data_IF_345658890322
#
_entry.id   IF_345658890322
#
_cell.length_a   1.000
_cell.length_b   1.000
_cell.length_c   1.000
_cell.angle_alpha   90.00
_cell.angle_beta   90.00
_cell.angle_gamma   90.00
#
_symmetry.space_group_name_H-M   'P 1'
#
loop_
_entity.id
_entity.type
_entity.pdbx_description
1 polymer ?
#
# COMPACT_ATOMS: atom_id res chain seq x y z
N UNK A 1 -4.21 4.71 8.53
CA UNK A 1 -5.14 5.66 8.84
C UNK A 1 -5.40 6.65 9.78
N UNK A 2 -4.10 6.99 10.71
CA UNK A 2 -4.28 7.55 11.46
C UNK A 2 -4.27 9.16 11.25
N UNK A 3 -3.40 9.43 10.29
CA UNK A 3 -3.31 10.55 9.28
C UNK A 3 -4.37 10.87 8.20
N UNK A 4 -4.59 9.51 7.59
CA UNK A 4 -5.47 9.59 6.70
C UNK A 4 -6.80 8.87 6.97
N UNK A 5 -8.21 8.92 5.90
CA UNK A 5 -9.38 8.32 6.65
C UNK A 5 -9.21 6.93 6.86
N UNK A 6 -8.72 6.29 6.35
CA UNK A 6 -8.52 4.82 6.05
C UNK A 6 -9.96 3.84 4.73
N UNK A 7 -10.05 5.19 4.36
CA UNK A 7 -11.11 5.21 3.27
C UNK A 7 -10.37 5.25 1.67
N UNK A 8 -9.52 3.94 1.51
CA UNK A 8 -8.57 3.84 0.36
C UNK A 8 -9.82 3.96 -1.09
N UNK A 9 -9.68 4.78 -2.11
CA UNK A 9 -10.44 5.19 -2.98
C UNK A 9 -9.64 4.86 -4.50
N UNK A 10 -10.02 4.50 -5.61
CA UNK A 10 -9.17 4.38 -6.78
C UNK A 10 -9.03 5.75 -7.40
N UNK A 11 -8.37 6.39 -7.64
CA UNK A 11 -8.17 7.66 -8.04
C UNK A 11 -8.24 7.66 -9.79
N UNK A 12 -7.77 6.27 -10.51
CA UNK A 12 -8.11 6.08 -11.73
C UNK A 12 -6.91 5.45 -12.29
N UNK A 13 -7.06 4.85 -14.00
CA UNK A 13 -6.67 3.73 -14.20
C UNK A 13 -5.25 4.14 -15.48
N UNK A 14 -4.32 4.16 -15.64
CA UNK A 14 -3.18 4.54 -16.29
C UNK A 14 -2.64 3.17 -17.36
N UNK A 15 -3.13 3.46 -18.85
CA UNK A 15 -3.23 2.15 -19.41
C UNK A 15 -1.38 2.22 -19.65
N UNK A 16 -0.91 0.79 -19.40
CA UNK A 16 0.57 0.51 -20.05
C UNK A 16 0.96 -0.23 -21.13
N UNK A 17 -0.09 -0.99 -21.72
CA UNK A 17 -0.38 -1.68 -22.98
C UNK A 17 -1.63 -0.87 -23.73
N UNK A 18 -1.79 -1.67 -24.80
CA UNK A 18 -2.86 -0.98 -25.70
C UNK A 18 -3.28 -2.28 -26.33
N UNK A 19 -3.00 -3.20 -25.05
CA UNK A 19 -3.91 -5.13 -25.72
C UNK A 19 -5.28 -4.73 -25.40
N UNK A 20 -5.62 -3.51 -24.73
CA UNK A 20 -7.38 -3.60 -24.12
C UNK A 20 -7.37 -2.32 -24.28
N UNK A 21 -8.78 -2.04 -24.23
CA UNK A 21 -8.93 -0.30 -24.21
C UNK A 21 -9.53 -0.31 -22.61
N UNK A 22 -9.91 0.99 -22.11
CA UNK A 22 -9.79 0.95 -21.15
C UNK A 22 -11.21 0.68 -20.34
N UNK A 23 -12.21 0.54 -21.07
CA UNK A 23 -13.71 0.16 -21.06
C UNK A 23 -13.44 -1.25 -20.70
N UNK A 24 -12.56 -2.14 -21.76
CA UNK A 24 -12.54 -3.38 -21.47
C UNK A 24 -11.51 -3.97 -19.98
N UNK A 25 -10.50 -2.87 -19.68
CA UNK A 25 -10.12 -2.93 -18.39
C UNK A 25 -10.82 -3.06 -17.08
N UNK A 26 -11.57 -2.20 -17.27
CA UNK A 26 -12.27 -1.99 -16.24
C UNK A 26 -13.78 -2.95 -16.26
N UNK A 27 -14.15 -3.52 -16.90
CA UNK A 27 -14.87 -4.41 -17.24
C UNK A 27 -14.34 -6.11 -16.53
N UNK A 28 -13.29 -6.06 -17.01
CA UNK A 28 -11.98 -7.10 -16.81
C UNK A 28 -11.85 -6.98 -15.14
N UNK A 29 -11.47 -6.25 -14.75
CA UNK A 29 -11.58 -5.71 -13.33
C UNK A 29 -12.91 -5.98 -12.33
N UNK A 30 -13.76 -5.72 -13.21
CA UNK A 30 -15.50 -5.99 -11.97
C UNK A 30 -15.51 -7.43 -12.34
N UNK A 31 -15.17 -8.55 -13.24
CA UNK A 31 -14.88 -9.68 -13.21
C UNK A 31 -13.86 -10.33 -12.53
N UNK A 32 -13.01 -9.46 -12.18
CA UNK A 32 -12.59 -9.95 -11.03
C UNK A 32 -12.60 -9.70 -9.47
N UNK A 33 -13.18 -8.65 -9.68
CA UNK A 33 -13.61 -8.00 -8.18
C UNK A 33 -14.76 -8.81 -8.00
N UNK A 34 -15.70 -9.01 -8.94
CA UNK A 34 -16.68 -9.94 -8.43
C UNK A 34 -16.40 -11.40 -7.78
N UNK A 35 -15.47 -12.04 -8.12
CA UNK A 35 -14.89 -13.31 -7.86
C UNK A 35 -14.52 -13.66 -6.78
N UNK A 36 -13.53 -12.30 -6.75
CA UNK A 36 -12.51 -12.43 -5.67
C UNK A 36 -12.90 -12.18 -4.25
N UNK A 37 -12.12 -13.38 -3.36
CA UNK A 37 -12.98 -13.13 -1.78
C UNK A 37 -11.87 -11.92 -1.20
N UNK A 38 -10.67 -11.28 -1.75
CA UNK A 38 -10.07 -10.55 -1.01
C UNK A 38 -11.24 -9.15 -0.38
N UNK A 39 -10.66 -9.22 0.93
CA UNK A 39 -11.58 -7.95 1.86
C UNK A 39 -10.51 -7.59 2.50
N UNK A 40 -9.65 -6.97 2.18
CA UNK A 40 -8.74 -6.04 2.34
C UNK A 40 -8.96 -4.83 1.76
N UNK A 41 -8.29 -3.36 2.80
CA UNK A 41 -8.64 -2.13 2.41
C UNK A 41 -8.82 -1.81 0.67
N UNK A 42 -7.51 -2.51 0.24
CA UNK A 42 -7.29 -1.92 -1.13
C UNK A 42 -8.62 -2.51 -2.21
N UNK A 43 -8.62 -3.82 -1.78
CA UNK A 43 -9.78 -4.99 -2.38
C UNK A 43 -11.18 -4.35 -2.60
N UNK A 44 -11.19 -3.86 -1.17
CA UNK A 44 -12.44 -2.86 -1.18
C UNK A 44 -12.61 -1.50 -1.86
N UNK A 45 -11.74 -1.23 -2.20
CA UNK A 45 -11.41 0.32 -2.78
C UNK A 45 -11.39 -0.37 -4.42
N UNK A 46 -10.71 -1.21 -4.70
CA UNK A 46 -11.09 -1.41 -6.36
C UNK A 46 -12.90 -2.02 -6.59
N UNK A 47 -13.03 -2.32 -5.40
CA UNK A 47 -14.51 -3.11 -5.61
C UNK A 47 -15.58 -2.13 -5.90
N UNK A 48 -15.94 -1.48 -5.06
CA UNK A 48 -16.59 -0.03 -4.77
C UNK A 48 -16.36 0.68 -6.11
N UNK A 49 -15.24 0.67 -7.06
CA UNK A 49 -15.20 1.18 -8.26
C UNK A 49 -15.42 0.75 -9.22
N UNK A 50 -15.45 -0.86 -9.63
CA UNK A 50 -15.49 -1.40 -10.70
C UNK A 50 -16.88 -2.52 -10.55
N UNK A 51 -16.73 -3.24 -9.40
CA UNK A 51 -17.70 -4.52 -8.96
C UNK A 51 -19.17 -3.97 -9.82
N UNK A 52 -19.71 -3.10 -9.90
CA UNK A 52 -21.16 -2.75 -10.30
C UNK A 52 -21.31 -3.07 -12.02
N UNK A 53 -20.39 -2.94 -12.46
CA UNK A 53 -19.86 -2.96 -13.80
C UNK A 53 -20.49 -4.13 -14.54
N UNK A 54 -21.20 -4.44 -15.54
CA UNK A 54 -21.96 -5.35 -16.29
C UNK A 54 -20.72 -6.06 -17.29
N UNK A 55 -20.13 -7.35 -17.21
CA UNK A 55 -19.55 -8.14 -18.01
C UNK A 55 -20.19 -9.09 -18.43
N UNK A 56 -19.56 -9.85 -19.49
CA UNK A 56 -19.93 -11.18 -20.07
C UNK A 56 -18.65 -12.46 -20.22
N UNK A 57 -17.52 -11.85 -18.97
CA UNK A 57 -16.57 -13.02 -19.09
C UNK A 57 -16.69 -13.91 -18.07
N UNK A 58 -16.21 -15.32 -18.74
CA UNK A 58 -16.81 -16.51 -17.56
C UNK A 58 -14.95 -16.58 -17.34
N UNK A 59 -15.24 -16.95 -15.74
CA UNK A 59 -14.28 -16.62 -14.80
C UNK A 59 -14.02 -18.25 -14.36
N UNK A 60 -12.16 -18.87 -14.44
CA UNK A 60 -12.33 -20.20 -14.20
C UNK A 60 -11.54 -20.09 -12.82
N UNK A 61 -10.30 -20.63 -12.87
CA UNK A 61 -9.47 -20.38 -11.38
C UNK A 61 -9.24 -19.47 -10.88
N UNK A 62 -9.36 -19.16 -9.59
CA UNK A 62 -8.60 -18.17 -8.65
C UNK A 62 -7.62 -18.17 -7.84
N UNK A 63 -7.22 -17.28 -7.33
CA UNK A 63 -5.45 -17.57 -6.85
C UNK A 63 -5.76 -16.28 -5.94
N UNK A 64 -6.25 -16.13 -4.55
CA UNK A 64 -6.20 -15.50 -3.82
C UNK A 64 -5.40 -14.49 -3.57
N UNK A 65 -5.15 -13.03 -3.34
CA UNK A 65 -3.85 -12.66 -3.15
C UNK A 65 -3.37 -13.22 -1.99
N UNK A 66 -1.62 -12.91 -1.72
CA UNK A 66 -1.04 -13.19 -0.77
C UNK A 66 -0.45 -12.62 -0.56
N UNK A 67 0.24 -12.03 0.68
CA UNK A 67 1.66 -10.92 1.55
C UNK A 67 2.53 -11.36 1.13
N UNK A 68 2.94 -12.36 0.97
CA UNK A 68 4.07 -13.17 0.73
C UNK A 68 4.57 -12.99 -0.85
N UNK A 69 3.27 -13.50 -1.54
CA UNK A 69 3.26 -13.19 -3.69
C UNK A 69 3.10 -11.85 -3.52
N UNK A 70 2.59 -10.68 -2.97
CA UNK A 70 1.89 -9.95 -3.18
C UNK A 70 0.99 -9.52 -3.94
N UNK A 71 0.47 -10.58 -4.97
CA UNK A 71 -0.34 -10.77 -6.10
C UNK A 71 -1.24 -11.85 -6.03
N UNK A 72 -2.66 -11.85 -6.72
CA UNK A 72 -3.75 -12.77 -6.76
C UNK A 72 -3.35 -12.71 -8.29
N UNK A 73 -3.98 -14.20 -8.91
CA UNK A 73 -4.92 -14.17 -10.18
C UNK A 73 -5.63 -14.65 -10.57
N UNK A 74 -6.73 -14.86 -11.50
CA UNK A 74 -7.83 -15.22 -12.32
C UNK A 74 -7.57 -15.91 -13.78
N UNK A 75 -7.82 -16.71 -13.63
CA UNK A 75 -8.49 -17.01 -15.02
C UNK A 75 -9.74 -16.69 -15.76
N UNK A 76 -9.95 -16.26 -17.36
CA UNK A 76 -10.56 -15.71 -17.67
C UNK A 76 -11.02 -16.30 -19.47
N UNK A 77 -11.85 -17.04 -19.31
CA UNK A 77 -11.89 -17.97 -20.65
C UNK A 77 -11.82 -17.20 -22.17
N UNK A 78 -11.37 -17.75 -22.68
CA UNK A 78 -10.87 -16.34 -23.79
C UNK A 78 -9.95 -15.07 -24.08
N UNK A 79 -9.44 -15.23 -22.48
CA UNK A 79 -8.77 -14.01 -22.67
C UNK A 79 -7.65 -14.55 -22.13
N UNK A 80 -7.31 -14.98 -21.19
CA UNK A 80 -6.29 -15.92 -20.37
C UNK A 80 -6.06 -15.16 -18.83
N UNK A 81 -5.35 -14.86 -18.38
CA UNK A 81 -4.80 -15.52 -16.84
C UNK A 81 -4.76 -13.53 -16.67
N UNK A 82 -5.67 -12.57 -15.82
CA UNK A 82 -5.57 -11.74 -14.91
C UNK A 82 -4.39 -11.98 -13.86
N UNK A 83 -3.64 -11.08 -13.61
CA UNK A 83 -3.01 -10.31 -12.35
C UNK A 83 -3.25 -9.45 -11.91
N UNK A 84 -3.48 -9.40 -10.30
CA UNK A 84 -3.46 -7.82 -9.80
C UNK A 84 -2.32 -7.81 -8.54
N UNK A 85 -1.49 -7.26 -8.31
CA UNK A 85 -0.60 -7.03 -7.78
C UNK A 85 0.56 -5.98 -7.49
N UNK A 86 1.49 -5.96 -6.96
CA UNK A 86 2.30 -4.85 -6.47
C UNK A 86 3.30 -4.68 -7.93
N UNK A 87 4.07 -3.56 -8.25
CA UNK A 87 4.45 -3.54 -9.43
C UNK A 87 5.58 -4.31 -9.41
N UNK A 88 6.47 -4.10 -8.19
CA UNK A 88 7.93 -4.76 -8.40
C UNK A 88 7.78 -6.72 -8.32
N UNK A 89 6.50 -6.84 -8.19
CA UNK A 89 6.15 -8.58 -8.42
C UNK A 89 5.78 -9.12 -9.95
N UNK A 90 4.72 -7.91 -9.94
CA UNK A 90 4.21 -8.22 -11.66
C UNK A 90 5.28 -7.50 -13.39
N UNK A 91 5.53 -6.56 -12.81
CA UNK A 91 6.49 -5.87 -13.81
C UNK A 91 8.27 -6.21 -13.73
N UNK A 92 8.95 -6.58 -15.27
CA UNK A 92 10.15 -6.37 -15.29
C UNK A 92 11.41 -4.97 -14.88
N UNK A 93 10.28 -4.00 -15.12
CA UNK A 93 11.19 -2.67 -14.36
C UNK A 93 9.73 -2.10 -14.31
N UNK A 94 9.84 -1.08 -14.10
CA UNK A 94 9.10 -0.15 -12.93
C UNK A 94 8.59 1.10 -13.95
N UNK A 95 7.83 1.09 -14.83
CA UNK A 95 7.50 2.43 -15.56
C UNK A 95 7.65 3.57 -14.73
N UNK A 96 7.90 4.91 -15.45
CA UNK A 96 8.02 6.32 -14.80
C UNK A 96 6.42 6.66 -13.90
N UNK A 97 5.55 6.20 -14.55
CA UNK A 97 4.35 6.10 -14.05
C UNK A 97 3.91 5.40 -12.64
N UNK A 98 4.49 4.42 -12.52
CA UNK A 98 4.46 3.89 -11.19
C UNK A 98 5.31 5.43 -10.07
N UNK A 99 6.71 5.04 -10.51
CA UNK A 99 7.59 5.81 -9.41
C UNK A 99 6.76 7.40 -9.48
N UNK A 100 6.09 8.14 -10.61
CA UNK A 100 5.42 9.22 -9.89
C UNK A 100 4.12 9.57 -9.50
N UNK A 101 3.56 8.26 -9.69
CA UNK A 101 2.53 8.01 -8.45
C UNK A 101 2.40 7.76 -7.20
N UNK A 102 3.46 6.82 -6.89
CA UNK A 102 3.99 6.72 -5.46
C UNK A 102 4.68 7.72 -5.24
N UNK A 103 5.66 8.83 -6.09
CA UNK A 103 5.71 9.97 -5.56
C UNK A 103 4.70 10.87 -4.85
N UNK A 104 3.53 10.61 -5.43
CA UNK A 104 2.89 11.80 -4.85
C UNK A 104 1.99 11.03 -4.22
N UNK A 105 2.25 10.20 -2.88
CA UNK A 105 2.13 9.17 -1.96
C UNK A 105 0.88 8.28 -1.91
N UNK A 106 0.64 7.92 -3.52
CA UNK A 106 -0.82 6.94 -3.93
C UNK A 106 0.20 5.71 -3.00
N UNK A 107 -0.81 4.43 -3.43
CA UNK A 107 -0.96 3.11 -3.25
C UNK A 107 -0.60 2.88 -5.02
N UNK A 108 0.02 2.02 -5.48
CA UNK A 108 0.28 1.51 -6.93
C UNK A 108 -0.37 -0.03 -7.22
N UNK A 109 -1.28 -0.71 -7.76
CA UNK A 109 -1.21 -1.61 -8.25
C UNK A 109 -1.04 -1.76 -9.70
N UNK A 110 -0.73 -3.15 -10.32
CA UNK A 110 -1.03 -3.27 -11.47
C UNK A 110 -1.64 -4.40 -12.21
N UNK A 111 -2.48 -4.49 -12.84
CA UNK A 111 -3.27 -5.54 -13.52
C UNK A 111 -2.62 -5.85 -14.90
N UNK A 112 -2.26 -7.10 -14.57
CA UNK A 112 -1.24 -7.33 -15.81
C UNK A 112 -2.19 -8.66 -16.17
N UNK A 113 -1.43 -9.41 -17.45
CA UNK A 113 -2.16 -10.35 -18.20
C UNK A 113 -0.87 -11.46 -18.89
N UNK A 114 -1.14 -12.35 -19.11
CA UNK A 114 -0.24 -13.43 -19.64
C UNK A 114 -1.62 -14.85 -20.10
N UNK A 115 -1.21 -14.94 -21.51
CA UNK A 115 -1.86 -16.04 -22.12
C UNK A 115 -1.69 -17.38 -21.59
N UNK A 116 -0.54 -17.63 -20.48
CA UNK A 116 -0.29 -18.91 -19.65
C UNK A 116 -1.01 -18.61 -18.55
N UNK A 117 -1.81 -19.85 -18.20
CA UNK A 117 -1.91 -20.31 -16.65
C UNK A 117 -0.53 -20.10 -15.59
N UNK A 118 -0.80 -19.61 -14.58
CA UNK A 118 -0.25 -19.75 -13.20
C UNK A 118 0.42 -21.32 -12.90
N UNK A 119 1.70 -21.42 -12.70
CA UNK A 119 2.07 -23.20 -12.18
C UNK A 119 1.26 -22.75 -10.94
N UNK A 120 0.65 -23.70 -10.41
CA UNK A 120 -0.17 -23.60 -9.19
C UNK A 120 0.73 -24.63 -8.16
N UNK A 121 1.53 -25.73 -8.44
CA UNK A 121 2.65 -26.11 -7.54
C UNK A 121 3.52 -24.74 -7.16
N UNK A 122 4.11 -24.49 -8.43
CA UNK A 122 5.69 -23.53 -7.32
C UNK A 122 4.77 -21.94 -7.06
N UNK A 123 3.44 -21.52 -7.56
CA UNK A 123 2.99 -20.40 -7.40
C UNK A 123 3.72 -19.04 -8.03
N UNK A 124 4.45 -19.53 -9.16
CA UNK A 124 5.43 -19.01 -9.87
C UNK A 124 4.65 -17.97 -11.26
N UNK A 125 5.27 -17.07 -11.16
CA UNK A 125 4.66 -16.19 -12.31
C UNK A 125 5.07 -16.83 -14.06
N UNK A 126 4.05 -16.72 -15.00
CA UNK A 126 4.76 -16.85 -16.71
C UNK A 126 5.38 -16.04 -16.36
N UNK A 127 6.81 -16.64 -17.81
CA UNK A 127 7.40 -15.55 -18.45
C UNK A 127 6.84 -13.97 -19.14
N UNK A 128 5.67 -14.59 -19.55
CA UNK A 128 4.86 -13.46 -20.51
C UNK A 128 4.01 -12.60 -19.81
N UNK A 129 4.42 -12.17 -18.72
CA UNK A 129 3.26 -11.45 -18.05
C UNK A 129 3.62 -9.95 -18.46
N UNK A 130 2.65 -9.16 -18.63
CA UNK A 130 2.16 -8.00 -19.51
C UNK A 130 1.05 -7.36 -18.18
N UNK A 131 2.55 -6.01 -18.17
CA UNK A 131 1.01 -4.85 -17.46
C UNK A 131 0.61 -4.25 -18.33
N UNK A 132 -0.82 -4.53 -18.10
CA UNK A 132 -2.18 -4.00 -18.71
C UNK A 132 -2.03 -2.52 -18.08
N UNK A 133 -2.47 -1.68 -17.03
CA UNK A 133 -2.73 -1.25 -16.07
C UNK A 133 -1.82 -1.05 -15.33
N UNK A 134 -2.08 0.51 -14.73
CA UNK A 134 -1.67 1.22 -13.51
C UNK A 134 -3.04 1.06 -13.08
N UNK A 135 -3.17 1.11 -11.24
CA UNK A 135 -4.31 1.51 -10.66
C UNK A 135 -3.88 1.99 -9.53
N UNK A 136 -3.86 3.75 -9.74
CA UNK A 136 -3.36 4.64 -8.77
C UNK A 136 -4.37 4.64 -7.55
N UNK A 137 -4.35 4.33 -6.30
CA UNK A 137 -5.23 4.37 -4.78
C UNK A 137 -4.95 4.68 -4.28
N UNK A 138 -5.78 6.03 -3.37
CA UNK A 138 -4.98 6.63 -2.85
C UNK A 138 -5.84 6.56 -1.47
N UNK A 139 -5.48 6.72 -0.16
CA UNK A 139 -6.40 7.18 1.34
C UNK A 139 -6.19 8.55 1.67
N UNK A 140 -7.44 9.59 1.51
CA UNK A 140 -7.29 11.04 1.72
C UNK A 140 -7.23 10.89 2.89
N UNK A 141 -6.25 12.41 2.87
CA UNK A 141 -5.86 12.62 4.28
C UNK A 141 -7.53 13.46 5.03
N UNK A 142 -7.58 13.59 6.62
CA UNK A 142 -8.47 13.83 7.20
C UNK A 142 -8.19 15.17 6.84
N UNK A 143 -8.88 16.22 7.48
CA UNK A 143 -9.93 17.43 6.82
C UNK A 143 -8.90 17.95 8.36
N UNK A 144 -8.72 17.58 9.16
CA UNK A 144 -8.45 18.22 10.69
C UNK A 144 -6.89 17.81 10.95
N UNK A 145 -6.29 16.80 10.25
CA UNK A 145 -4.86 16.48 10.12
C UNK A 145 -4.15 17.89 10.34
N UNK A 146 -4.05 18.92 9.50
CA UNK A 146 -2.82 19.98 9.54
C UNK A 146 -3.08 20.66 10.73
N UNK A 147 -4.57 20.96 11.30
CA UNK A 147 -4.54 21.71 12.47
C UNK A 147 -4.34 20.69 14.00
N UNK A 148 -4.53 19.41 13.75
CA UNK A 148 -4.33 18.93 14.60
C UNK A 148 -2.82 18.73 14.83
N UNK A 149 -1.77 18.77 13.59
CA UNK A 149 -0.09 18.24 13.82
C UNK A 149 0.35 19.28 14.29
N UNK A 150 -0.45 21.05 14.12
CA UNK A 150 0.20 22.01 14.46
C UNK A 150 -0.13 22.70 16.11
N UNK A 151 -1.32 21.78 16.01
CA UNK A 151 -1.56 22.15 17.60
C UNK A 151 -0.79 21.40 18.57
N UNK A 152 -0.85 20.28 17.96
CA UNK A 152 0.29 18.87 19.04
C UNK A 152 1.82 19.68 19.03
N UNK A 153 2.64 20.38 17.96
CA UNK A 153 3.86 21.22 17.63
C UNK A 153 3.34 22.41 18.90
N UNK A 154 2.57 22.83 18.52
CA UNK A 154 2.63 24.39 19.72
C UNK A 154 2.46 23.68 20.92
N UNK A 155 2.12 22.88 21.77
CA UNK A 155 1.84 21.94 22.27
C UNK A 155 3.44 21.72 23.33
N UNK A 156 4.22 21.61 22.43
CA UNK A 156 6.16 20.60 22.70
C UNK A 156 6.03 19.93 22.55
N UNK A 157 5.09 19.07 21.65
CA UNK A 157 5.21 17.77 21.18
C UNK A 157 5.84 17.48 20.25
N UNK A 158 6.36 16.50 20.37
CA UNK A 158 8.00 15.63 19.08
C UNK A 158 7.01 14.62 18.54
N UNK A 159 6.45 15.00 17.67
CA UNK A 159 5.63 14.29 16.35
C UNK A 159 6.83 13.10 15.97
N UNK A 160 6.31 11.69 15.88
CA UNK A 160 6.64 10.92 15.23
C UNK A 160 6.05 10.11 14.29
N UNK A 161 6.41 9.60 13.25
CA UNK A 161 5.17 8.73 12.08
C UNK A 161 5.66 7.43 12.44
N UNK A 162 5.15 6.48 12.10
CA UNK A 162 5.34 5.14 12.07
C UNK A 162 4.11 4.33 11.38
N UNK A 163 4.73 3.73 10.12
CA UNK A 163 4.07 3.09 9.13
C UNK A 163 4.78 2.08 8.67
N UNK A 164 3.94 0.70 8.65
CA UNK A 164 4.06 -0.80 7.56
C UNK A 164 4.32 -0.18 6.26
N UNK A 165 4.28 1.40 5.25
CA UNK A 165 3.83 1.41 4.10
C UNK A 165 5.56 2.27 3.71
N UNK A 166 5.85 2.38 2.22
CA UNK A 166 6.80 2.50 2.01
C UNK A 166 7.34 3.89 2.47
N UNK A 167 8.48 4.21 2.78
CA UNK A 167 8.84 5.76 3.91
C UNK A 167 8.90 6.93 3.00
N UNK A 168 9.07 6.79 1.36
CA UNK A 168 8.85 8.03 0.69
C UNK A 168 7.39 8.26 0.41
N UNK A 169 6.22 7.38 0.70
CA UNK A 169 4.89 7.23 0.14
C UNK A 169 4.55 7.98 1.42
N UNK A 170 5.18 7.41 2.73
CA UNK A 170 4.75 8.27 3.95
C UNK A 170 5.14 9.39 4.36
N UNK A 171 6.48 10.19 3.55
CA UNK A 171 6.89 11.34 3.94
C UNK A 171 6.13 12.19 3.10
N UNK A 172 5.74 11.96 1.92
CA UNK A 172 4.99 13.00 0.81
C UNK A 172 3.68 12.86 1.31
N UNK A 173 2.56 11.66 1.61
CA UNK A 173 1.62 11.91 2.66
C UNK A 173 2.11 12.91 3.89
N UNK A 174 3.03 12.72 4.43
CA UNK A 174 2.49 13.85 5.68
C UNK A 174 3.29 15.32 5.64
N UNK A 175 3.79 15.57 4.28
CA UNK A 175 4.04 16.44 3.80
C UNK A 175 2.91 17.42 3.00
N UNK A 176 1.98 16.53 2.89
CA UNK A 176 0.38 17.17 2.30
C UNK A 176 -0.62 17.43 2.91
N UNK A 177 -0.08 16.90 4.39
CA UNK A 177 -0.49 16.88 6.19
C UNK A 177 -0.34 18.19 6.85
N UNK A 178 0.81 18.60 5.63
CA UNK A 178 1.24 19.76 6.95
C UNK A 178 2.38 19.32 7.89
N UNK A 179 3.14 18.44 8.13
CA UNK A 179 4.31 17.86 9.08
C UNK A 179 5.22 18.19 8.82
N UNK A 180 6.07 18.98 9.24
CA UNK A 180 7.22 20.08 9.06
C UNK A 180 8.63 18.85 8.81
N UNK A 181 8.72 17.44 9.75
CA UNK A 181 9.93 17.07 9.93
C UNK A 181 9.75 15.94 8.11
N UNK A 182 8.63 15.83 7.34
CA UNK A 182 8.63 15.54 6.59
C UNK A 182 10.03 14.70 5.75
N UNK A 183 10.77 15.36 5.62
CA UNK A 183 11.98 14.82 4.93
C UNK A 183 13.45 13.59 5.84
N UNK A 184 12.54 13.74 7.07
CA UNK A 184 13.67 13.14 8.00
C UNK A 184 12.98 11.14 8.49
N UNK A 185 13.36 10.59 6.80
CA UNK A 185 12.44 9.39 7.17
C UNK A 185 14.00 8.09 6.78
N UNK A 186 13.48 6.90 7.41
CA UNK A 186 14.09 5.96 6.88
C UNK A 186 13.61 4.71 6.62
N UNK A 187 14.04 3.98 6.07
CA UNK A 187 13.75 2.23 5.60
C UNK A 187 13.77 1.21 6.48
N UNK A 188 13.16 1.11 7.68
CA UNK A 188 13.17 0.00 8.44
C UNK A 188 13.35 -1.37 8.46
N UNK A 189 13.33 -1.73 7.14
CA UNK A 189 13.58 -2.89 6.45
C UNK A 189 14.85 -3.26 6.52
N UNK A 190 15.81 -2.16 6.44
CA UNK A 190 17.26 -2.07 6.03
C UNK A 190 18.10 -1.82 7.35
N UNK A 191 17.41 -1.46 8.34
CA UNK A 191 17.96 -1.35 9.36
C UNK A 191 17.91 -2.17 10.26
N UNK A 192 18.76 -2.55 10.82
CA UNK A 192 18.99 -3.52 12.46
C UNK A 192 18.46 -2.60 13.66
N UNK A 193 17.74 -4.37 14.50
CA UNK A 193 17.47 -3.17 15.47
C UNK A 193 18.28 -2.37 16.61
N UNK A 194 19.73 -2.78 16.37
CA UNK A 194 20.58 -1.65 17.21
C UNK A 194 20.13 -0.33 16.39
N UNK A 195 20.60 -0.29 15.35
CA UNK A 195 20.75 0.80 14.24
C UNK A 195 19.03 1.56 14.57
N UNK A 196 18.22 0.98 14.44
CA UNK A 196 16.98 1.68 15.01
C UNK A 196 16.78 2.12 16.10
N UNK A 197 17.15 1.68 17.09
CA UNK A 197 17.62 2.35 18.46
C UNK A 197 18.50 3.71 18.22
N UNK A 198 19.35 3.38 17.61
CA UNK A 198 20.47 4.42 17.64
C UNK A 198 19.62 5.89 17.03
N UNK A 199 18.87 5.64 16.21
CA UNK A 199 18.24 6.81 15.30
C UNK A 199 16.77 7.22 15.72
N UNK A 200 15.91 6.35 16.63
CA UNK A 200 14.87 6.65 17.59
C UNK A 200 14.36 8.05 17.55
N UNK A 201 15.61 8.90 18.29
CA UNK A 201 15.09 9.98 18.44
C UNK A 201 15.11 11.23 17.17
N UNK A 202 16.45 11.11 16.36
CA UNK A 202 16.66 11.89 15.70
C UNK A 202 15.94 11.75 14.08
N UNK A 203 14.95 10.61 14.00
CA UNK A 203 14.35 10.37 12.86
C UNK A 203 12.50 10.78 13.54
N UNK A 204 11.76 11.05 12.63
CA UNK A 204 10.70 11.74 12.39
C UNK A 204 9.66 10.59 11.65
N UNK A 205 10.30 10.06 10.85
CA UNK A 205 8.91 9.25 10.10
C UNK A 205 9.96 7.47 9.95
N UNK A 206 9.39 6.34 10.23
CA UNK A 206 9.76 5.60 9.80
C UNK A 206 8.67 4.78 9.13
N UNK A 207 9.08 4.36 7.36
CA UNK A 207 8.51 3.20 6.61
C UNK A 207 9.02 1.85 7.03
N UNK A 208 8.12 0.97 6.64
CA UNK A 208 8.42 -0.52 6.38
C UNK A 208 8.36 -0.90 8.10
N UNK A 209 7.78 -0.72 8.73
CA UNK A 209 8.14 -0.97 9.98
C UNK A 209 7.51 -2.37 10.43
N UNK A 210 7.96 -3.30 11.31
CA UNK A 210 7.45 -4.20 11.47
C UNK A 210 6.51 -4.29 13.09
N UNK A 211 5.55 -4.86 13.58
CA UNK A 211 5.00 -4.74 14.31
C UNK A 211 6.30 -5.01 15.77
N UNK A 212 7.08 -5.63 15.77
CA UNK A 212 8.60 -5.94 16.54
C UNK A 212 8.61 -4.57 16.85
N UNK A 213 9.70 -4.13 15.67
CA UNK A 213 10.30 -2.30 15.54
C UNK A 213 9.12 -1.70 16.03
N UNK A 214 7.97 -1.87 16.14
CA UNK A 214 7.28 -0.50 16.56
C UNK A 214 7.11 -0.61 17.54
N UNK A 215 6.80 -1.79 18.26
CA UNK A 215 7.22 -1.92 20.20
C UNK A 215 8.76 -1.21 20.74
N UNK A 216 9.98 -1.90 20.01
CA UNK A 216 11.26 -1.45 20.19
C UNK A 216 11.25 0.16 20.33
N UNK A 217 10.56 1.16 19.04
CA UNK A 217 11.14 2.17 19.05
C UNK A 217 10.00 2.60 20.69
N UNK A 218 9.00 2.59 20.59
CA UNK A 218 8.24 3.45 21.98
C UNK A 218 9.21 2.60 23.18
N UNK A 219 9.19 1.71 23.53
CA UNK A 219 10.46 0.92 24.41
C UNK A 219 11.87 2.07 24.68
N UNK A 220 12.57 2.26 23.39
CA UNK A 220 13.28 3.17 23.32
C UNK A 220 13.64 4.51 23.68
N UNK A 221 12.49 4.98 23.46
CA UNK A 221 12.06 6.51 23.83
C UNK A 221 11.59 6.33 25.18
N UNK A 222 11.11 5.48 25.50
CA UNK A 222 10.63 5.70 27.13
C UNK A 222 11.97 5.38 27.66
N UNK A 223 13.20 4.27 27.48
CA UNK A 223 14.28 4.27 27.86
C UNK A 223 15.14 5.39 28.17
N UNK A 224 15.46 6.18 27.17
CA UNK A 224 15.84 7.66 26.84
C UNK A 224 15.01 8.90 27.61
N UNK A 225 14.21 8.42 28.67
CA UNK A 225 13.22 9.22 29.62
C UNK A 225 12.08 10.10 28.78
N UNK A 226 11.86 9.62 27.99
CA UNK A 226 10.84 10.44 27.29
C UNK A 226 9.12 9.73 27.70
N UNK A 227 8.50 10.92 27.69
CA UNK A 227 6.68 10.25 27.91
C UNK A 227 6.38 9.80 26.42
N UNK A 228 5.75 8.63 26.03
CA UNK A 228 5.17 8.69 24.72
C UNK A 228 3.77 8.35 24.97
N UNK A 229 3.48 8.56 23.55
CA UNK A 229 1.87 8.53 23.56
C UNK A 229 1.60 7.75 22.07
N UNK A 230 0.53 7.10 21.74
CA UNK A 230 0.87 6.11 20.95
C UNK A 230 -0.61 6.59 20.48
N UNK A 231 -0.83 6.68 19.10
CA UNK A 231 -2.07 6.43 18.14
C UNK A 231 -2.21 5.42 17.13
N UNK A 232 -2.85 4.59 17.05
CA UNK A 232 -2.88 3.65 15.91
C UNK A 232 -4.07 2.77 15.99
N UNK A 233 -4.46 2.40 14.19
CA UNK A 233 -5.72 1.59 14.41
C UNK A 233 -5.77 0.38 13.38
N UNK A 234 -4.67 -0.53 13.61
CA UNK A 234 -4.23 -1.38 13.22
C UNK A 234 -3.96 -2.27 13.81
N UNK A 235 -4.13 -3.62 13.60
CA UNK A 235 -3.84 -4.95 15.16
C UNK A 235 -2.18 -5.18 15.26
N UNK A 236 -1.48 -4.56 14.23
CA UNK A 236 0.05 -4.49 14.22
C UNK A 236 0.09 -3.21 15.35
N UNK A 237 -0.19 -2.65 15.71
CA UNK A 237 -0.71 -1.40 16.39
C UNK A 237 -0.48 -1.89 18.32
N UNK A 238 -1.00 -2.82 17.88
CA UNK A 238 -1.18 -3.56 19.88
C UNK A 238 0.07 -3.89 20.74
N UNK A 239 0.62 -4.06 20.27
CA UNK A 239 2.15 -4.37 20.89
C UNK A 239 2.83 -2.82 20.96
N UNK A 240 2.54 -2.34 20.12
CA UNK A 240 3.13 -0.67 20.94
C UNK A 240 2.57 0.43 21.60
N UNK A 241 1.05 -0.55 21.23
CA UNK A 241 0.16 0.98 21.71
C UNK A 241 0.14 0.33 23.73
N UNK A 242 0.39 -0.62 23.97
CA UNK A 242 0.50 -1.20 24.97
C UNK A 242 1.91 -0.87 26.35
N UNK A 243 2.93 -0.36 24.95
CA UNK A 243 4.17 0.12 25.67
C UNK A 243 4.42 1.83 25.46
N UNK A 244 3.31 2.26 25.45
CA UNK A 244 3.18 3.78 25.20
C UNK A 244 2.43 4.69 26.47
#
# INVERSE_FOLDING_TARGET
GTITQGKMTVKGLKLLSERFTKEDLERLLAAYMQHSKDNNATAQAIRNAYERLEHHYQVGDVIPFSSDRKWGAMSIDGVGTLFLGAPEMLLKENPKAVDQAQARGSRVLILAWSQSAVDTETMSLPNDVEGLTLLEIADPIREDAAETLEYLRSEDVTLKIISGDNPVTVSHIAHQAGFADYQSYIDCSKVSDEELEALAEDTAIFGRVSPHQKKLLIQTLNANGHTTAMTGDGVNDILALREA
#
